data_IF_846810904747
#
_entry.id   IF_846810904747
#
_cell.length_a   1.000
_cell.length_b   1.000
_cell.length_c   1.000
_cell.angle_alpha   90.00
_cell.angle_beta   90.00
_cell.angle_gamma   90.00
#
_symmetry.space_group_name_H-M   'P 1'
#
loop_
_entity.id
_entity.type
_entity.pdbx_description
1 polymer ?
#
# COMPACT_ATOMS: atom_id res chain seq x y z
N UNK A 1 -48.11 -62.55 34.57
CA UNK A 1 -47.06 -63.54 33.33
C UNK A 1 -46.18 -62.37 32.71
N UNK A 2 -45.48 -62.53 32.07
CA UNK A 2 -44.44 -61.20 31.82
C UNK A 2 -45.27 -61.05 30.16
N UNK A 3 -45.30 -59.42 30.19
CA UNK A 3 -45.72 -58.42 28.93
C UNK A 3 -44.86 -58.20 28.15
N UNK A 4 -44.50 -59.20 27.17
CA UNK A 4 -43.79 -59.12 25.92
C UNK A 4 -44.80 -58.40 24.80
N UNK A 5 -44.51 -56.60 24.94
CA UNK A 5 -45.04 -55.96 24.02
C UNK A 5 -44.93 -54.38 24.69
N UNK A 6 -43.45 -54.28 25.34
CA UNK A 6 -43.44 -52.81 25.69
C UNK A 6 -41.97 -52.76 24.45
N UNK A 7 -42.56 -51.77 23.33
CA UNK A 7 -41.95 -51.61 22.44
C UNK A 7 -40.69 -50.74 22.40
N UNK A 8 -39.99 -51.78 21.68
CA UNK A 8 -38.68 -51.81 21.38
C UNK A 8 -39.43 -50.59 20.14
N UNK A 9 -39.18 -49.43 20.06
CA UNK A 9 -39.59 -47.77 19.44
C UNK A 9 -38.32 -47.91 18.57
N UNK A 10 -37.90 -48.85 17.31
CA UNK A 10 -36.51 -48.97 16.30
C UNK A 10 -37.13 -47.55 15.60
N UNK A 11 -38.00 -47.00 15.78
CA UNK A 11 -38.20 -45.66 14.37
C UNK A 11 -37.61 -44.39 15.23
N UNK A 12 -37.27 -44.71 16.28
CA UNK A 12 -35.98 -43.41 16.95
C UNK A 12 -34.92 -44.16 16.95
N UNK A 13 -34.66 -45.10 17.08
CA UNK A 13 -32.94 -45.91 16.45
C UNK A 13 -32.97 -45.79 15.20
N UNK A 14 -33.79 -45.68 14.15
CA UNK A 14 -33.51 -46.12 12.76
C UNK A 14 -33.52 -44.88 12.36
N UNK A 15 -34.29 -43.44 13.22
CA UNK A 15 -33.82 -41.98 12.85
C UNK A 15 -32.61 -41.72 13.30
N UNK A 16 -31.76 -42.40 14.48
CA UNK A 16 -30.65 -42.04 15.04
C UNK A 16 -29.63 -42.66 14.01
N UNK A 17 -30.03 -43.58 13.38
CA UNK A 17 -29.19 -44.28 12.78
C UNK A 17 -29.12 -43.36 10.94
N UNK A 18 -30.29 -43.47 10.18
CA UNK A 18 -30.59 -42.40 8.94
C UNK A 18 -29.98 -40.76 9.42
N UNK A 19 -30.25 -40.38 10.61
CA UNK A 19 -30.15 -38.85 10.85
C UNK A 19 -28.37 -38.73 11.23
N UNK A 20 -27.40 -39.62 11.38
CA UNK A 20 -26.39 -39.79 12.09
C UNK A 20 -25.70 -38.82 12.48
N UNK A 21 -24.70 -38.88 13.76
CA UNK A 21 -23.89 -37.32 13.64
C UNK A 21 -22.60 -36.93 12.03
N UNK A 22 -22.97 -35.71 12.44
CA UNK A 22 -22.01 -35.16 11.40
C UNK A 22 -20.76 -35.47 11.64
N UNK A 23 -19.62 -35.96 10.88
CA UNK A 23 -18.42 -36.06 11.14
C UNK A 23 -17.51 -35.61 9.34
N UNK A 24 -16.63 -34.61 9.84
CA UNK A 24 -15.95 -34.11 9.09
C UNK A 24 -14.49 -34.11 8.99
N UNK A 25 -13.71 -34.67 7.98
CA UNK A 25 -12.40 -35.27 8.09
C UNK A 25 -11.80 -33.31 7.33
N UNK A 26 -10.27 -33.29 7.41
CA UNK A 26 -9.41 -31.75 7.25
C UNK A 26 -8.34 -32.58 7.02
N UNK A 27 -8.23 -32.53 5.64
CA UNK A 27 -6.73 -32.33 5.45
C UNK A 27 -6.05 -30.88 4.57
N UNK A 28 -4.92 -30.72 4.64
CA UNK A 28 -4.42 -29.18 3.95
C UNK A 28 -2.86 -29.44 3.27
N UNK A 29 -3.14 -28.89 2.28
CA UNK A 29 -1.75 -28.93 1.52
C UNK A 29 -1.32 -27.60 1.20
N UNK A 30 0.03 -27.29 1.63
CA UNK A 30 0.65 -26.07 1.63
C UNK A 30 1.43 -25.60 0.73
N UNK A 31 1.39 -24.64 0.14
CA UNK A 31 2.67 -24.20 -0.96
C UNK A 31 3.34 -22.25 -0.67
N UNK A 32 4.65 -22.51 -0.40
CA UNK A 32 5.41 -21.08 0.09
C UNK A 32 6.28 -21.05 -0.86
N UNK A 33 5.54 -19.26 -1.36
CA UNK A 33 5.91 -18.57 -2.40
C UNK A 33 6.16 -16.89 -1.39
N UNK A 34 7.19 -16.08 -1.81
CA UNK A 34 7.14 -14.50 -1.70
C UNK A 34 6.66 -14.20 -0.38
N UNK A 35 6.99 -14.90 1.01
CA UNK A 35 6.36 -14.75 2.20
C UNK A 35 4.55 -15.13 2.20
N UNK A 36 3.71 -15.56 1.31
CA UNK A 36 2.37 -15.95 1.30
C UNK A 36 2.83 -17.65 1.51
N UNK A 37 2.09 -17.34 2.03
CA UNK A 37 1.77 -19.31 2.27
C UNK A 37 0.16 -19.84 1.71
N UNK A 38 -0.01 -20.39 0.63
CA UNK A 38 -1.28 -20.93 -0.05
C UNK A 38 -1.63 -21.84 0.57
N UNK A 39 -2.62 -22.06 1.93
CA UNK A 39 -3.23 -23.47 1.89
C UNK A 39 -4.02 -23.77 1.09
N UNK A 40 -4.26 -25.18 0.88
CA UNK A 40 -5.28 -25.36 0.36
C UNK A 40 -6.63 -26.85 1.42
N UNK A 41 -7.23 -26.28 2.17
CA UNK A 41 -8.26 -26.92 3.04
C UNK A 41 -9.44 -28.11 2.26
N UNK A 42 -8.70 -29.12 1.84
CA UNK A 42 -9.58 -30.38 1.79
C UNK A 42 -10.40 -31.11 2.93
N UNK A 43 -11.56 -30.28 2.62
CA UNK A 43 -12.59 -30.80 3.63
C UNK A 43 -13.89 -31.99 3.19
N UNK A 44 -13.63 -32.98 3.77
CA UNK A 44 -14.57 -34.60 3.28
C UNK A 44 -15.65 -34.99 4.68
N UNK A 45 -16.98 -34.84 4.11
CA UNK A 45 -17.98 -35.54 5.12
C UNK A 45 -18.16 -37.06 4.53
N UNK A 46 -17.65 -37.60 6.19
CA UNK A 46 -17.32 -38.75 6.16
C UNK A 46 -18.74 -39.68 6.43
N UNK A 47 -20.35 -38.97 6.47
CA UNK A 47 -21.40 -39.40 6.68
C UNK A 47 -21.87 -39.44 5.52
N UNK A 48 -23.44 -40.28 5.82
CA UNK A 48 -23.98 -40.04 4.84
C UNK A 48 -25.38 -38.92 4.97
N UNK A 49 -24.89 -37.82 5.80
CA UNK A 49 -26.06 -36.76 6.17
C UNK A 49 -25.29 -35.34 6.04
N UNK A 50 -25.85 -34.57 5.03
CA UNK A 50 -24.71 -33.54 4.43
C UNK A 50 -24.98 -32.49 5.72
N UNK A 51 -23.82 -32.12 5.42
CA UNK A 51 -23.08 -31.03 6.85
C UNK A 51 -22.93 -29.53 6.18
N UNK A 52 -23.42 -28.75 6.88
CA UNK A 52 -22.91 -27.51 7.39
C UNK A 52 -21.87 -27.02 7.82
N UNK A 53 -20.84 -26.69 6.83
CA UNK A 53 -19.49 -26.55 7.18
C UNK A 53 -18.82 -25.44 7.99
N UNK A 54 -18.19 -25.09 8.94
CA UNK A 54 -17.94 -23.68 9.04
C UNK A 54 -16.09 -24.12 9.76
N UNK A 55 -15.13 -23.76 8.63
CA UNK A 55 -14.09 -23.65 8.30
C UNK A 55 -13.69 -22.37 9.30
N UNK A 56 -12.62 -22.60 10.23
CA UNK A 56 -11.78 -21.25 10.73
C UNK A 56 -10.49 -21.14 10.89
N UNK A 57 -9.46 -20.61 10.92
CA UNK A 57 -8.11 -20.52 10.96
C UNK A 57 -7.90 -19.49 11.78
N UNK A 58 -7.37 -20.10 13.06
CA UNK A 58 -7.08 -19.28 14.41
C UNK A 58 -5.42 -18.93 14.80
N UNK A 59 -4.68 -17.86 15.07
CA UNK A 59 -3.40 -17.70 15.76
C UNK A 59 -3.55 -18.54 17.45
N UNK A 60 -2.47 -18.99 17.29
CA UNK A 60 -1.56 -19.07 18.37
C UNK A 60 -2.55 -20.34 18.91
N UNK A 61 -3.98 -20.48 19.27
CA UNK A 61 -4.88 -21.25 20.09
C UNK A 61 -6.21 -21.08 19.33
N UNK A 62 -6.99 -21.99 19.52
CA UNK A 62 -8.59 -21.94 19.25
C UNK A 62 -9.28 -20.87 20.08
N UNK A 63 -8.86 -19.99 21.18
CA UNK A 63 -8.99 -18.77 21.70
C UNK A 63 -8.55 -17.70 21.03
N UNK A 64 -7.76 -17.85 20.14
CA UNK A 64 -6.66 -16.84 19.78
C UNK A 64 -8.01 -15.35 18.09
N UNK A 65 -6.78 -15.18 17.77
CA UNK A 65 -7.96 -14.01 16.28
C UNK A 65 -7.78 -15.12 15.38
N UNK A 66 -9.15 -14.85 14.73
CA UNK A 66 -9.40 -15.94 13.46
C UNK A 66 -9.09 -14.81 12.31
N UNK A 67 -8.16 -15.40 11.84
CA UNK A 67 -7.67 -14.48 10.25
C UNK A 67 -7.98 -15.40 8.97
N UNK A 68 -8.30 -16.20 9.40
CA UNK A 68 -9.84 -16.54 7.96
C UNK A 68 -10.80 -17.87 8.27
N UNK A 69 -12.19 -17.23 7.92
CA UNK A 69 -13.32 -17.93 7.87
C UNK A 69 -14.18 -17.75 6.89
N UNK A 70 -14.60 -19.13 6.93
CA UNK A 70 -15.50 -19.43 5.53
C UNK A 70 -16.71 -20.44 6.29
N UNK A 71 -17.50 -20.26 5.84
CA UNK A 71 -19.10 -21.28 5.77
C UNK A 71 -19.38 -21.98 4.27
N UNK A 72 -19.13 -23.21 4.50
CA UNK A 72 -19.90 -24.25 3.31
C UNK A 72 -21.04 -24.64 3.83
N UNK A 73 -21.82 -24.68 2.95
CA UNK A 73 -22.77 -25.16 2.78
C UNK A 73 -23.54 -26.70 2.05
N UNK A 74 -23.77 -27.61 3.47
CA UNK A 74 -24.59 -28.88 2.57
C UNK A 74 -23.68 -29.58 1.35
N UNK A 75 -22.10 -30.22 2.45
CA UNK A 75 -20.94 -30.94 2.28
C UNK A 75 -21.62 -32.30 1.89
N UNK A 76 -22.03 -32.93 0.78
CA UNK A 76 -22.01 -34.43 0.87
C UNK A 76 -20.56 -35.11 1.37
N UNK A 77 -21.28 -36.39 1.12
CA UNK A 77 -19.95 -37.79 1.27
C UNK A 77 -19.49 -37.91 -0.04
N UNK A 78 -19.80 -37.93 -0.73
CA UNK A 78 -19.79 -38.00 -2.18
C UNK A 78 -18.29 -37.36 -3.08
N UNK A 79 -18.33 -35.88 -2.04
CA UNK A 79 -17.17 -35.28 -2.76
C UNK A 79 -16.08 -34.32 -1.61
N UNK A 80 -15.08 -34.17 -1.80
CA UNK A 80 -14.09 -33.38 -1.33
C UNK A 80 -14.16 -32.25 -2.07
N UNK A 81 -14.54 -31.01 -0.74
CA UNK A 81 -14.53 -29.75 -0.91
C UNK A 81 -13.73 -28.92 -0.54
N UNK A 82 -12.56 -28.24 -1.49
CA UNK A 82 -11.41 -27.32 -1.54
C UNK A 82 -11.33 -26.09 -1.37
N UNK A 83 -10.85 -25.69 0.10
CA UNK A 83 -10.74 -24.23 0.26
C UNK A 83 -9.51 -23.62 0.31
N UNK A 84 -9.07 -22.50 -0.46
CA UNK A 84 -8.11 -22.11 -0.61
C UNK A 84 -7.89 -20.94 0.37
N UNK A 85 -7.16 -20.64 0.97
CA UNK A 85 -6.87 -18.94 1.28
C UNK A 85 -5.46 -19.04 1.76
N UNK A 86 -4.98 -17.93 1.93
CA UNK A 86 -3.69 -17.45 1.91
C UNK A 86 -3.44 -16.74 3.08
N UNK A 87 -2.08 -17.14 3.98
CA UNK A 87 -1.67 -16.35 4.89
C UNK A 87 -0.26 -15.56 4.64
N UNK A 88 -0.41 -14.40 5.25
CA UNK A 88 0.82 -13.07 4.45
C UNK A 88 1.88 -12.92 6.05
N UNK A 89 2.72 -13.47 6.26
CA UNK A 89 4.02 -13.49 6.93
C UNK A 89 4.48 -12.35 7.09
N UNK A 90 4.44 -10.92 6.36
CA UNK A 90 4.70 -10.24 6.64
C UNK A 90 3.60 -9.43 7.42
N UNK A 91 2.22 -9.52 8.16
CA UNK A 91 1.39 -9.22 8.84
C UNK A 91 1.49 -9.98 10.30
N UNK A 92 2.46 -11.14 10.04
CA UNK A 92 2.48 -12.00 11.68
C UNK A 92 3.42 -11.49 12.17
N UNK A 93 2.37 -11.04 13.71
CA UNK A 93 2.90 -10.40 15.01
C UNK A 93 3.85 -11.34 15.78
N UNK A 94 4.97 -12.02 15.44
CA UNK A 94 5.67 -12.89 15.98
C UNK A 94 7.19 -12.44 16.65
N UNK A 95 7.23 -13.02 17.73
CA UNK A 95 8.70 -12.85 17.90
C UNK A 95 9.75 -13.42 17.22
N UNK A 96 10.72 -13.14 16.53
CA UNK A 96 11.89 -12.70 15.70
C UNK A 96 12.43 -14.68 16.30
N UNK A 97 12.78 -15.39 15.79
CA UNK A 97 13.40 -17.18 16.04
C UNK A 97 11.85 -17.80 17.20
N UNK A 98 10.86 -17.17 16.62
CA UNK A 98 9.62 -18.34 17.30
C UNK A 98 9.11 -18.40 16.35
N UNK A 99 8.63 -20.23 16.56
CA UNK A 99 7.74 -20.32 15.38
C UNK A 99 6.23 -20.10 15.52
N UNK A 100 5.50 -19.39 14.19
CA UNK A 100 3.96 -19.12 14.60
C UNK A 100 3.22 -20.35 14.14
N UNK A 101 2.29 -20.72 15.36
CA UNK A 101 1.34 -21.71 15.09
C UNK A 101 0.05 -21.12 14.73
N UNK A 102 -0.78 -21.31 13.52
CA UNK A 102 -1.81 -21.32 12.56
C UNK A 102 -3.17 -22.88 13.05
N UNK A 103 -3.52 -22.63 13.88
CA UNK A 103 -4.69 -23.70 14.14
C UNK A 103 -5.67 -23.71 13.28
N UNK A 104 -5.44 -24.51 12.01
CA UNK A 104 -6.98 -24.59 10.56
C UNK A 104 -7.88 -25.77 11.45
N UNK A 105 -9.60 -25.26 11.32
CA UNK A 105 -10.42 -26.31 12.05
C UNK A 105 -11.31 -26.03 11.26
N UNK A 106 -12.34 -27.33 10.95
CA UNK A 106 -13.49 -27.49 10.53
C UNK A 106 -14.59 -27.74 11.52
N UNK A 107 -15.73 -27.71 11.48
CA UNK A 107 -16.87 -27.67 12.51
C UNK A 107 -18.15 -27.47 12.24
N UNK A 108 -19.37 -28.53 12.42
CA UNK A 108 -20.04 -28.45 11.89
C UNK A 108 -21.22 -28.91 13.32
N UNK A 109 -22.88 -28.70 13.22
CA UNK A 109 -23.38 -29.34 14.04
C UNK A 109 -23.64 -31.13 14.32
N UNK A 110 -23.89 -30.91 15.34
CA UNK A 110 -23.77 -32.35 16.52
C UNK A 110 -22.81 -33.28 15.74
N UNK A 111 -21.36 -32.47 15.49
CA UNK A 111 -20.02 -33.24 15.41
C UNK A 111 -19.72 -34.34 16.60
N UNK A 112 -19.42 -35.36 16.70
CA UNK A 112 -19.08 -36.28 17.49
C UNK A 112 -17.17 -36.92 17.41
N UNK A 113 -16.65 -36.70 16.17
CA UNK A 113 -15.45 -37.36 16.23
C UNK A 113 -14.58 -35.55 16.31
N UNK A 114 -13.74 -35.41 16.76
CA UNK A 114 -13.12 -33.99 16.81
C UNK A 114 -11.54 -34.27 16.57
N UNK A 115 -11.04 -35.66 15.86
CA UNK A 115 -9.45 -35.81 15.97
C UNK A 115 -8.57 -35.68 14.34
N UNK A 116 -9.54 -35.43 13.82
CA UNK A 116 -9.17 -35.48 12.22
C UNK A 116 -10.27 -34.55 11.65
N UNK A 117 -10.77 -33.43 12.17
CA UNK A 117 -11.06 -32.10 12.50
C UNK A 117 -10.59 -30.66 12.19
N UNK A 118 -9.05 -31.06 12.72
CA UNK A 118 -8.04 -30.17 12.48
C UNK A 118 -7.03 -30.60 11.97
N UNK A 119 -6.22 -29.36 11.64
CA UNK A 119 -4.79 -29.12 11.47
C UNK A 119 -3.61 -27.98 11.99
N UNK A 120 -2.73 -28.66 12.69
CA UNK A 120 -1.85 -27.83 13.18
C UNK A 120 -0.53 -27.10 12.04
N UNK A 121 -0.62 -26.54 11.54
CA UNK A 121 -0.27 -25.40 11.13
C UNK A 121 1.24 -25.00 11.85
N UNK A 122 2.15 -25.19 11.52
CA UNK A 122 3.57 -24.48 12.69
C UNK A 122 4.66 -24.04 11.23
N UNK A 123 4.71 -22.64 11.42
CA UNK A 123 5.64 -22.00 10.64
C UNK A 123 6.92 -21.74 11.21
N UNK A 124 7.70 -22.33 10.71
CA UNK A 124 9.26 -21.75 11.63
C UNK A 124 9.38 -20.08 10.94
N UNK A 125 10.22 -19.75 11.97
CA UNK A 125 10.64 -18.42 11.73
C UNK A 125 12.59 -17.92 11.81
N UNK A 126 13.07 -17.69 11.74
CA UNK A 126 14.57 -17.37 12.12
C UNK A 126 14.90 -15.72 12.67
N UNK A 127 15.38 -15.89 13.90
CA UNK A 127 15.92 -14.70 14.89
C UNK A 127 16.55 -13.62 13.56
N UNK A 128 17.00 -13.66 12.55
CA UNK A 128 17.49 -13.36 11.47
C UNK A 128 16.81 -12.83 10.28
N UNK A 129 15.12 -13.46 10.23
CA UNK A 129 14.57 -13.69 8.98
C UNK A 129 13.29 -12.22 8.65
N UNK A 130 13.25 -11.46 7.50
CA UNK A 130 12.65 -10.78 7.63
C UNK A 130 11.17 -10.48 6.85
N UNK A 131 10.61 -10.55 7.49
CA UNK A 131 8.86 -10.85 7.95
C UNK A 131 8.28 -9.61 6.91
N UNK A 132 9.10 -8.42 6.55
CA UNK A 132 8.87 -7.32 6.08
C UNK A 132 9.73 -6.39 5.61
N UNK A 133 9.68 -5.70 4.53
CA UNK A 133 10.34 -4.13 4.25
C UNK A 133 9.88 -2.96 4.09
N UNK A 134 9.91 -1.98 3.82
CA UNK A 134 9.53 -0.82 4.04
C UNK A 134 10.41 0.18 3.20
N UNK A 135 9.98 0.94 2.38
CA UNK A 135 10.62 2.40 1.71
C UNK A 135 10.70 3.54 2.32
N UNK A 136 11.76 3.63 2.93
CA UNK A 136 12.20 5.17 3.80
C UNK A 136 12.90 6.19 2.66
N UNK A 137 12.01 7.29 2.94
CA UNK A 137 13.18 8.79 2.49
C UNK A 137 12.58 9.84 3.06
N UNK A 138 11.99 9.51 3.95
CA UNK A 138 11.03 10.68 4.49
C UNK A 138 9.93 11.55 3.97
N UNK A 139 9.73 11.07 2.39
CA UNK A 139 8.48 11.77 1.69
C UNK A 139 7.25 10.51 1.81
N UNK A 140 6.08 10.93 1.85
CA UNK A 140 4.64 10.24 1.99
C UNK A 140 4.25 9.62 0.03
N UNK A 141 5.76 10.58 -0.83
CA UNK A 141 5.33 10.50 -1.88
C UNK A 141 6.41 11.02 -3.05
N UNK A 142 6.90 9.87 -3.89
CA UNK A 142 8.40 10.66 -5.11
C UNK A 142 7.80 11.18 -6.27
N UNK A 143 8.12 12.46 -6.17
CA UNK A 143 7.84 13.44 -7.31
C UNK A 143 8.60 14.31 -7.58
N UNK A 144 8.59 14.28 -8.66
CA UNK A 144 10.11 15.07 -9.32
C UNK A 144 9.62 15.72 -10.37
N UNK A 145 10.22 17.20 -10.41
CA UNK A 145 10.42 17.96 -11.87
C UNK A 145 11.71 17.27 -13.00
N UNK A 146 11.51 17.15 -14.07
CA UNK A 146 12.56 16.76 -14.45
C UNK A 146 13.78 17.43 -14.78
N UNK A 147 13.08 18.59 -15.12
CA UNK A 147 14.57 19.74 -15.53
C UNK A 147 15.37 20.07 -14.27
N UNK A 148 14.71 19.88 -13.39
CA UNK A 148 16.16 20.76 -11.68
C UNK A 148 16.21 19.19 -11.28
N UNK A 149 15.85 17.80 -11.64
CA UNK A 149 16.28 17.08 -10.97
C UNK A 149 16.73 15.14 -12.24
N UNK A 150 17.00 15.86 -13.30
CA UNK A 150 17.82 14.55 -14.39
C UNK A 150 19.23 14.51 -14.31
N UNK A 151 19.41 13.51 -13.93
CA UNK A 151 20.49 12.70 -13.60
C UNK A 151 21.37 13.18 -11.94
N UNK A 152 20.43 13.67 -11.24
CA UNK A 152 20.44 14.06 -9.65
C UNK A 152 19.87 12.59 -9.06
N UNK A 153 20.49 11.76 -8.46
CA UNK A 153 20.13 10.69 -7.02
C UNK A 153 20.26 11.09 -6.10
N UNK A 154 19.14 10.20 -5.51
CA UNK A 154 18.51 10.39 -4.12
C UNK A 154 18.93 8.63 -3.32
N UNK A 155 19.53 8.80 -2.18
CA UNK A 155 19.07 7.89 -1.32
C UNK A 155 17.47 7.55 -1.00
N UNK A 156 17.32 6.07 -1.50
CA UNK A 156 16.23 5.39 -0.42
C UNK A 156 16.94 4.53 -0.04
N UNK A 157 16.09 4.64 1.57
CA UNK A 157 16.84 3.08 2.29
C UNK A 157 15.49 2.40 2.25
N UNK A 158 15.58 1.10 3.16
CA UNK A 158 14.87 0.05 3.20
C UNK A 158 15.28 -0.39 5.00
N UNK A 159 14.05 -0.17 5.50
CA UNK A 159 13.83 -0.68 6.98
C UNK A 159 13.03 -1.81 6.95
N UNK A 160 13.58 -2.72 7.67
CA UNK A 160 12.87 -4.31 7.67
C UNK A 160 12.03 -4.09 9.44
N UNK A 161 11.13 -5.22 9.51
CA UNK A 161 10.73 -5.07 10.56
C UNK A 161 11.48 -5.27 11.52
N UNK A 162 12.51 -6.00 12.12
CA UNK A 162 13.72 -6.54 12.57
C UNK A 162 14.33 -4.63 12.96
N UNK A 163 14.63 -4.36 13.70
CA UNK A 163 15.50 -3.51 14.13
C UNK A 163 16.93 -3.34 14.21
N UNK A 164 17.83 -3.26 13.40
CA UNK A 164 19.43 -3.58 14.06
C UNK A 164 19.75 -4.62 12.95
N UNK A 165 18.99 -5.92 12.70
CA UNK A 165 19.98 -6.57 11.67
C UNK A 165 19.93 -5.73 9.99
N UNK A 166 21.04 -6.02 9.44
CA UNK A 166 21.85 -5.83 8.06
C UNK A 166 21.10 -6.51 7.29
N UNK A 167 20.12 -6.15 6.61
CA UNK A 167 19.37 -7.09 5.53
C UNK A 167 20.59 -7.08 4.07
N UNK A 168 20.08 -8.16 3.53
CA UNK A 168 20.57 -7.78 1.86
C UNK A 168 19.58 -7.94 1.47
N UNK A 169 19.31 -6.13 0.66
CA UNK A 169 18.23 -5.99 0.06
C UNK A 169 18.35 -5.43 -1.26
N UNK A 170 17.61 -6.41 -2.24
CA UNK A 170 17.23 -6.11 -3.85
C UNK A 170 16.37 -4.94 -4.10
N UNK A 171 17.20 -3.93 -4.82
CA UNK A 171 15.90 -3.19 -5.75
C UNK A 171 15.95 -3.48 -7.00
N UNK A 172 15.04 -2.72 -7.88
CA UNK A 172 14.55 -2.81 -8.92
C UNK A 172 13.72 -1.45 -9.70
N UNK A 173 13.59 -1.48 -10.68
CA UNK A 173 13.17 -0.03 -11.23
C UNK A 173 12.26 -0.86 -12.54
N UNK A 174 10.71 -0.45 -12.11
CA UNK A 174 9.46 -0.57 -13.52
C UNK A 174 9.85 0.02 -14.50
N UNK A 175 10.61 0.84 -14.58
CA UNK A 175 11.01 1.56 -16.09
C UNK A 175 12.30 2.55 -16.08
N UNK A 176 13.25 1.93 -16.35
CA UNK A 176 14.62 2.58 -16.19
C UNK A 176 14.53 3.80 -17.11
N UNK A 177 13.91 4.13 -17.93
CA UNK A 177 14.04 5.27 -18.71
C UNK A 177 13.71 6.17 -18.08
N UNK A 178 12.24 6.21 -16.62
CA UNK A 178 12.16 7.26 -16.13
C UNK A 178 12.57 7.27 -14.87
N UNK A 179 13.17 6.45 -14.19
CA UNK A 179 14.50 6.30 -13.31
C UNK A 179 15.18 4.44 -12.89
N UNK A 180 16.60 4.85 -12.59
CA UNK A 180 17.62 4.04 -12.41
C UNK A 180 17.26 3.62 -11.00
N UNK A 181 17.54 2.20 -10.47
CA UNK A 181 17.99 2.44 -8.97
C UNK A 181 19.30 1.19 -9.11
N UNK A 182 20.21 1.89 -8.36
CA UNK A 182 21.28 1.00 -7.70
C UNK A 182 20.73 -0.46 -6.95
N UNK A 183 21.10 -1.68 -7.61
CA UNK A 183 20.53 -3.01 -7.28
C UNK A 183 20.84 -3.07 -5.46
N UNK A 184 21.90 -2.87 -5.26
CA UNK A 184 22.41 -3.10 -3.86
C UNK A 184 22.46 -2.08 -2.85
N UNK A 185 22.41 -0.50 -3.05
CA UNK A 185 22.33 0.70 -2.30
C UNK A 185 21.46 1.45 -2.31
N UNK A 186 20.11 0.93 -2.90
CA UNK A 186 19.10 1.53 -3.06
C UNK A 186 18.90 2.95 -3.80
N UNK A 187 20.39 3.45 -4.46
CA UNK A 187 20.71 4.93 -4.68
C UNK A 187 19.65 5.47 -5.83
N UNK A 188 18.36 5.94 -5.75
CA UNK A 188 17.48 6.01 -7.03
C UNK A 188 17.97 7.46 -7.89
N UNK A 189 18.48 7.35 -9.32
CA UNK A 189 18.60 8.34 -9.93
C UNK A 189 17.84 8.45 -11.52
N UNK A 190 17.37 9.84 -11.33
CA UNK A 190 16.30 9.65 -12.45
C UNK A 190 16.78 10.26 -13.90
N UNK A 191 15.98 9.79 -14.85
CA UNK A 191 16.32 9.68 -16.16
C UNK A 191 15.82 10.32 -16.76
N UNK A 192 14.28 10.34 -16.79
CA UNK A 192 13.56 11.05 -17.94
C UNK A 192 12.06 11.29 -17.38
N UNK A 193 11.25 11.89 -18.28
CA UNK A 193 9.42 12.37 -17.65
C UNK A 193 8.71 11.00 -18.18
N UNK A 194 7.79 10.72 -16.68
CA UNK A 194 6.60 8.97 -16.43
C UNK A 194 6.41 8.53 -15.22
N UNK A 195 6.45 7.44 -15.14
CA UNK A 195 6.35 6.87 -14.04
C UNK A 195 7.13 5.57 -14.22
N UNK A 196 7.97 5.66 -12.81
CA UNK A 196 8.51 4.06 -12.18
C UNK A 196 7.95 3.62 -10.77
N UNK A 197 7.99 2.38 -10.77
CA UNK A 197 7.53 1.62 -9.70
C UNK A 197 8.64 0.85 -9.26
N UNK A 198 9.22 1.09 -8.28
CA UNK A 198 10.94 1.10 -7.70
C UNK A 198 10.17 0.26 -6.63
N UNK A 199 11.20 -1.15 -6.78
CA UNK A 199 10.68 -2.49 -5.62
C UNK A 199 11.71 -2.84 -5.02
N UNK A 200 11.58 -3.29 -3.75
CA UNK A 200 12.80 -3.54 -3.31
C UNK A 200 12.26 -5.38 -2.55
N UNK A 201 13.08 -6.15 -2.66
CA UNK A 201 12.98 -7.05 -1.32
C UNK A 201 14.39 -7.27 -0.37
N UNK A 202 13.87 -7.82 0.61
CA UNK A 202 14.90 -7.88 1.54
C UNK A 202 15.18 -9.42 1.84
N UNK A 203 16.26 -10.47 1.36
CA UNK A 203 16.39 -11.64 1.45
C UNK A 203 14.89 -12.12 0.67
N UNK A 204 14.16 -13.35 1.70
CA UNK A 204 13.14 -13.87 1.45
C UNK A 204 11.48 -12.78 1.72
N UNK A 205 11.84 -11.83 2.28
CA UNK A 205 10.62 -11.11 2.60
C UNK A 205 9.78 -10.60 1.81
N UNK A 206 8.40 -10.18 2.06
CA UNK A 206 7.72 -9.78 1.12
C UNK A 206 8.16 -8.35 0.69
N UNK A 207 7.62 -8.27 -0.80
CA UNK A 207 7.92 -7.13 -1.38
C UNK A 207 7.18 -5.95 -0.69
N UNK A 208 8.48 -4.89 -0.79
CA UNK A 208 7.90 -3.05 -0.64
C UNK A 208 8.30 -2.42 -1.91
N UNK A 209 6.36 -1.75 -2.37
CA UNK A 209 6.93 -0.57 -3.55
C UNK A 209 7.00 0.76 -3.12
N UNK A 210 7.54 1.98 -3.86
CA UNK A 210 6.95 3.35 -4.26
C UNK A 210 6.90 3.77 -5.56
N UNK A 211 5.60 4.70 -5.92
CA UNK A 211 5.88 4.88 -7.28
C UNK A 211 6.68 6.20 -6.87
N UNK A 212 7.51 6.21 -8.20
CA UNK A 212 8.25 7.27 -8.49
C UNK A 212 7.66 8.02 -9.88
N UNK A 213 7.69 9.09 -9.79
CA UNK A 213 6.80 10.31 -11.14
C UNK A 213 6.99 11.28 -11.39
N UNK A 214 7.83 11.39 -12.69
CA UNK A 214 8.74 12.35 -12.95
C UNK A 214 7.98 12.88 -14.05
N UNK A 215 7.49 14.60 -13.69
CA UNK A 215 6.92 15.27 -14.72
C UNK A 215 7.84 16.66 -15.41
N UNK A 216 7.83 16.42 -17.06
CA UNK A 216 8.06 18.05 -17.03
C UNK A 216 7.14 18.74 -17.28
N UNK A 217 7.37 20.26 -16.92
CA UNK A 217 6.75 21.39 -16.43
C UNK A 217 7.09 22.34 -17.62
N UNK A 218 6.24 23.15 -18.33
CA UNK A 218 6.65 24.34 -19.30
C UNK A 218 7.79 25.19 -18.53
N UNK A 219 8.51 25.61 -18.88
CA UNK A 219 9.20 26.70 -18.30
C UNK A 219 10.17 28.05 -19.51
N UNK A 220 8.82 28.36 -20.40
CA UNK A 220 8.56 28.92 -21.61
C UNK A 220 8.65 30.54 -20.06
N UNK A 221 8.51 31.52 -20.76
CA UNK A 221 7.97 32.98 -19.80
C UNK A 221 6.87 33.68 -20.56
N UNK A 222 5.86 34.39 -18.44
CA UNK A 222 5.00 35.00 -18.92
C UNK A 222 4.96 36.45 -19.72
N UNK A 223 4.68 36.44 -20.80
CA UNK A 223 4.69 37.60 -21.81
C UNK A 223 4.00 38.90 -21.47
N UNK A 224 4.73 39.94 -21.45
CA UNK A 224 3.69 41.31 -21.30
C UNK A 224 3.53 41.50 -20.48
N UNK A 225 4.26 41.54 -19.53
CA UNK A 225 3.88 42.27 -17.77
C UNK A 225 4.13 43.24 -17.87
N UNK A 226 3.26 44.16 -17.24
CA UNK A 226 2.55 45.06 -17.62
C UNK A 226 2.17 46.18 -15.82
N UNK A 227 2.71 47.19 -15.46
CA UNK A 227 2.39 47.71 -14.49
C UNK A 227 0.63 48.69 -15.02
N UNK A 228 -0.18 48.71 -14.66
CA UNK A 228 -1.75 48.73 -14.73
C UNK A 228 -2.00 50.18 -14.57
N UNK A 229 -1.61 50.29 -12.78
CA UNK A 229 -1.74 51.40 -12.03
C UNK A 229 -0.78 51.50 -11.16
N UNK A 230 -0.34 53.17 -10.26
CA UNK A 230 0.34 53.05 -9.41
C UNK A 230 -0.17 54.06 -8.41
N UNK A 231 -0.39 53.90 -7.40
CA UNK A 231 -0.87 54.74 -6.34
C UNK A 231 -0.07 54.92 -5.33
N UNK A 232 -0.25 55.89 -4.30
CA UNK A 232 0.95 55.91 -3.00
C UNK A 232 1.25 54.83 -2.22
N UNK A 233 -0.23 53.77 -1.96
CA UNK A 233 -0.08 52.67 -1.16
C UNK A 233 -0.50 51.63 -1.82
N UNK A 234 -0.23 51.62 -3.70
CA UNK A 234 -0.62 50.46 -4.14
C UNK A 234 -0.28 50.71 -5.98
N UNK A 235 0.01 49.41 -6.03
CA UNK A 235 0.60 48.68 -7.32
C UNK A 235 0.02 47.96 -8.01
N UNK A 236 -1.01 48.10 -9.03
CA UNK A 236 -1.64 46.90 -9.83
C UNK A 236 -0.49 46.87 -11.21
N UNK A 237 -0.69 45.12 -11.08
CA UNK A 237 0.01 44.53 -12.00
C UNK A 237 -1.12 43.75 -13.39
N UNK A 238 -0.12 43.33 -14.29
CA UNK A 238 -0.96 42.78 -15.37
C UNK A 238 -0.18 41.68 -16.18
N UNK A 239 -0.29 40.18 -16.65
CA UNK A 239 0.23 39.57 -17.92
C UNK A 239 -0.81 38.75 -18.68
N UNK A 240 0.25 38.02 -19.68
CA UNK A 240 -0.80 37.24 -20.87
C UNK A 240 -1.18 35.99 -20.22
N UNK A 241 -2.14 35.05 -20.12
CA UNK A 241 -2.57 34.03 -19.58
C UNK A 241 -1.66 33.11 -19.84
N UNK A 242 -0.46 32.06 -19.12
CA UNK A 242 0.34 31.20 -18.99
C UNK A 242 1.97 31.78 -19.54
N UNK A 243 3.21 31.77 -18.91
CA UNK A 243 4.36 31.28 -18.82
C UNK A 243 5.38 31.65 -17.80
N UNK A 244 6.76 31.22 -18.04
CA UNK A 244 7.73 31.47 -16.45
C UNK A 244 9.31 31.26 -16.69
N UNK A 245 9.72 32.26 -16.70
CA UNK A 245 11.55 32.40 -16.91
C UNK A 245 12.43 33.22 -15.76
N UNK A 246 13.78 32.63 -15.36
CA UNK A 246 13.72 33.24 -14.00
C UNK A 246 14.73 34.47 -13.55
N UNK A 247 15.95 33.89 -12.99
CA UNK A 247 16.10 35.19 -11.58
C UNK A 247 17.65 35.72 -11.58
N UNK A 248 18.06 36.64 -11.19
CA UNK A 248 19.26 37.35 -10.17
C UNK A 248 18.34 38.61 -9.44
N UNK A 249 18.97 38.27 -8.37
CA UNK A 249 18.62 39.05 -6.97
C UNK A 249 17.90 38.73 -5.59
N UNK A 250 18.08 39.23 -4.37
CA UNK A 250 17.78 38.90 -3.82
C UNK A 250 16.50 39.47 -3.71
N UNK A 251 15.10 38.78 -4.05
CA UNK A 251 13.37 39.13 -4.15
C UNK A 251 12.45 37.84 -3.03
N UNK A 252 11.57 38.71 -2.54
CA UNK A 252 10.61 37.97 -1.91
C UNK A 252 10.05 37.72 -1.89
N UNK A 253 8.89 36.85 -1.64
CA UNK A 253 7.66 36.30 -2.58
C UNK A 253 6.42 37.15 -1.69
N UNK A 254 5.78 38.14 -3.19
CA UNK A 254 4.67 38.91 -2.44
C UNK A 254 3.39 38.15 -2.08
N UNK A 255 3.30 36.93 -3.38
CA UNK A 255 2.16 36.60 -3.21
C UNK A 255 2.04 34.93 -3.98
N UNK A 256 0.70 34.05 -3.77
CA UNK A 256 0.96 33.31 -5.02
C UNK A 256 -1.09 33.43 -5.48
N UNK A 257 -1.27 33.28 -6.61
CA UNK A 257 -2.30 33.58 -7.11
C UNK A 257 -2.56 32.01 -7.32
N UNK A 258 -4.03 31.55 -6.79
CA UNK A 258 -4.22 30.10 -6.94
C UNK A 258 -4.99 30.35 -8.21
N UNK A 259 -5.92 31.35 -9.14
CA UNK A 259 -7.08 30.89 -9.91
C UNK A 259 -5.78 31.02 -11.32
N UNK A 260 -6.28 30.15 -12.15
CA UNK A 260 -5.31 30.09 -13.78
C UNK A 260 -5.49 31.20 -14.16
N UNK A 261 -7.27 31.74 -14.25
CA UNK A 261 -7.27 32.63 -14.68
C UNK A 261 -7.57 34.27 -14.39
N UNK A 262 -6.93 33.82 -13.40
CA UNK A 262 -6.45 35.44 -12.63
C UNK A 262 -5.23 35.81 -13.02
N UNK A 263 -5.03 37.09 -13.75
CA UNK A 263 -3.58 37.56 -14.35
C UNK A 263 -3.24 39.07 -13.78
N UNK A 264 -3.77 39.07 -12.67
CA UNK A 264 -4.07 40.43 -12.00
C UNK A 264 -3.49 40.24 -10.65
N UNK A 265 -2.87 41.06 -9.65
CA UNK A 265 -2.05 41.24 -8.94
C UNK A 265 -2.13 42.47 -7.90
N UNK A 266 -2.61 42.87 -6.81
CA UNK A 266 -2.39 44.01 -6.33
C UNK A 266 -1.95 43.69 -5.33
N UNK A 267 -0.44 44.84 -5.30
CA UNK A 267 0.60 44.55 -3.82
C UNK A 267 0.08 45.85 -3.15
N UNK A 268 -0.58 46.03 -1.72
CA UNK A 268 -0.78 47.15 -0.92
C UNK A 268 0.67 47.05 -0.14
N UNK A 269 1.79 46.47 -0.41
CA UNK A 269 2.40 46.36 1.05
C UNK A 269 3.45 47.63 0.50
N UNK A 270 3.31 48.39 -0.52
CA UNK A 270 4.60 49.69 -1.42
C UNK A 270 4.39 50.72 0.00
N UNK A 271 5.38 51.60 -0.16
CA UNK A 271 5.23 53.11 0.01
C UNK A 271 5.54 54.10 -0.73
N UNK A 272 4.99 55.23 -0.61
CA UNK A 272 5.04 56.29 -1.23
C UNK A 272 6.95 56.84 -2.07
N UNK A 273 7.14 56.87 -3.11
CA UNK A 273 8.57 57.98 -4.05
C UNK A 273 9.53 56.48 -3.70
N UNK A 274 9.15 55.57 -3.23
CA UNK A 274 9.95 54.10 -3.05
C UNK A 274 9.85 53.77 -4.54
N UNK A 275 10.91 52.56 -4.79
CA UNK A 275 11.06 52.09 -6.27
C UNK A 275 11.07 50.28 -5.96
N UNK A 276 10.12 49.75 -6.79
CA UNK A 276 10.40 48.42 -6.49
C UNK A 276 10.38 47.89 -7.66
N UNK A 277 10.58 46.55 -7.82
CA UNK A 277 10.80 45.40 -8.53
C UNK A 277 9.97 44.28 -8.50
N UNK A 278 9.54 43.71 -9.79
CA UNK A 278 7.81 43.01 -9.64
C UNK A 278 8.37 42.15 -10.97
N UNK A 279 8.56 40.91 -10.50
CA UNK A 279 8.51 39.73 -11.77
C UNK A 279 7.54 38.87 -11.57
N UNK A 280 6.84 37.69 -12.04
CA UNK A 280 5.56 36.25 -12.03
C UNK A 280 5.98 35.37 -12.41
N UNK A 281 5.53 34.36 -12.20
CA UNK A 281 6.22 32.91 -12.22
C UNK A 281 4.94 31.92 -12.09
N UNK A 282 4.66 30.84 -13.30
CA UNK A 282 3.85 29.66 -13.24
C UNK A 282 4.10 28.72 -12.10
N UNK A 283 3.26 27.97 -11.50
CA UNK A 283 3.07 26.64 -11.27
C UNK A 283 1.83 25.51 -11.29
N UNK A 284 2.47 24.67 -11.15
CA UNK A 284 1.95 23.34 -11.19
C UNK A 284 1.76 22.04 -10.30
N UNK A 285 0.69 22.03 -9.62
CA UNK A 285 0.94 20.92 -8.01
C UNK A 285 0.85 20.54 -8.90
N UNK A 286 2.07 18.58 -8.16
CA UNK A 286 1.55 17.24 -8.31
C UNK A 286 1.85 16.56 -7.39
N UNK A 287 1.20 16.10 -7.07
CA UNK A 287 0.69 15.16 -5.41
C UNK A 287 1.32 16.05 -4.54
N UNK A 288 0.58 17.24 -4.56
CA UNK A 288 0.69 18.06 -3.20
C UNK A 288 1.67 19.18 -3.58
N UNK A 289 2.90 18.58 -4.39
CA UNK A 289 3.96 19.67 -4.36
C UNK A 289 4.09 20.87 -5.27
N UNK A 290 4.32 21.61 -4.95
CA UNK A 290 4.42 22.87 -6.27
C UNK A 290 5.60 22.63 -7.21
N UNK A 291 5.42 22.35 -8.28
CA UNK A 291 6.79 22.56 -9.36
C UNK A 291 6.75 23.81 -10.23
N UNK A 292 7.40 25.07 -9.92
CA UNK A 292 7.64 25.87 -10.65
C UNK A 292 7.91 26.19 -11.86
N UNK A 293 7.68 27.07 -13.23
CA UNK A 293 8.16 27.35 -13.97
C UNK A 293 8.83 28.39 -13.88
N UNK A 294 10.04 29.03 -14.24
CA UNK A 294 10.68 30.39 -13.91
C UNK A 294 10.04 31.58 -14.26
N UNK A 295 10.45 32.71 -14.00
CA UNK A 295 10.21 34.06 -13.77
C UNK A 295 9.36 35.24 -14.35
N UNK A 296 9.41 36.23 -14.91
CA UNK A 296 9.21 37.31 -15.92
C UNK A 296 10.19 38.05 -16.13
N UNK A 297 10.53 38.78 -17.41
CA UNK A 297 11.21 40.26 -17.36
C UNK A 297 10.79 40.92 -16.44
N UNK A 298 12.23 41.49 -15.07
CA UNK A 298 11.65 42.42 -14.40
C UNK A 298 11.02 43.89 -14.58
N UNK A 299 9.55 43.75 -13.75
CA UNK A 299 9.63 45.28 -13.85
C UNK A 299 9.35 46.14 -12.74
N UNK A 300 10.33 47.32 -13.30
CA UNK A 300 10.61 48.36 -12.38
C UNK A 300 9.54 49.46 -12.37
N UNK A 301 8.74 49.52 -11.18
CA UNK A 301 7.96 50.96 -10.36
C UNK A 301 8.12 51.53 -9.78
N UNK A 302 7.89 53.17 -9.57
CA UNK A 302 8.35 54.21 -8.62
C UNK A 302 6.74 54.16 -8.10
N UNK A 303 6.94 54.30 -6.68
CA UNK A 303 5.36 54.61 -6.25
C UNK A 303 5.33 56.33 -6.10
N UNK A 304 4.27 56.30 -6.40
CA UNK A 304 3.58 58.13 -6.19
C UNK A 304 4.04 59.08 -4.96
#
# INVERSE_FOLDING_TARGET
MINQDEDRNTKNNEQEIKLGYADVSLKTTEYYHDNIIDVYAQISNLTARNADVELKVYEDSLDGDIVFQRTIKDVTNADSVVVPFELDRSKMNVTPGKDKLYIVKVTTEDEVCTGDNQYLLLLPTLESEITGVQICDGRANLTYDYDTNKNKSYQLTATTTLTGVKANVNWSSSNNAVATIDASSGNLTIKGTGTAIITTKADDSAKATVTVTVKSVDKTAPKNVKVNSVKVDSVTLSWNALTAVSNKGKFTKVSTVKNAKKTTFLDKKVSSKKTYYYKVRAYKTVKGKKIYGAYSVVKKVKCK
#
